data_IF_567145854690
#
_entry.id   IF_567145854690
#
_cell.length_a   1.000
_cell.length_b   1.000
_cell.length_c   1.000
_cell.angle_alpha   90.00
_cell.angle_beta   90.00
_cell.angle_gamma   90.00
#
_symmetry.space_group_name_H-M   'P 1'
#
loop_
_entity.id
_entity.type
_entity.pdbx_description
1 polymer ?
#
# COMPACT_ATOMS: atom_id res chain seq x y z
N UNK A 1 -23.17 -8.12 -13.89
CA UNK A 1 -23.64 -9.64 -14.95
C UNK A 1 -24.11 -10.68 -14.47
N UNK A 2 -23.73 -11.40 -13.41
CA UNK A 2 -24.42 -12.55 -13.19
C UNK A 2 -25.64 -12.23 -12.34
N UNK A 3 -25.81 -11.24 -11.60
CA UNK A 3 -26.92 -10.82 -10.70
C UNK A 3 -28.07 -9.72 -12.19
N UNK A 4 -27.48 -9.51 -12.72
CA UNK A 4 -28.43 -9.35 -13.91
C UNK A 4 -29.25 -10.39 -14.78
N UNK A 5 -28.31 -11.23 -15.70
CA UNK A 5 -28.76 -12.51 -15.84
C UNK A 5 -30.02 -13.58 -14.97
N UNK A 6 -29.87 -13.57 -14.09
CA UNK A 6 -30.69 -14.21 -12.89
C UNK A 6 -31.59 -13.24 -12.57
N UNK A 7 -31.62 -12.34 -12.31
CA UNK A 7 -32.56 -11.47 -12.15
C UNK A 7 -33.80 -11.10 -13.26
N UNK A 8 -32.90 -10.40 -14.28
CA UNK A 8 -33.78 -10.25 -16.07
C UNK A 8 -33.75 -11.08 -16.78
N UNK A 9 -33.24 -11.93 -16.75
CA UNK A 9 -33.70 -13.70 -17.84
C UNK A 9 -33.87 -14.73 -17.25
N UNK A 10 -33.84 -14.43 -15.96
CA UNK A 10 -34.04 -15.88 -15.52
C UNK A 10 -32.96 -16.93 -15.36
N UNK A 11 -31.87 -16.98 -15.45
CA UNK A 11 -30.86 -17.98 -16.05
C UNK A 11 -29.97 -17.87 -14.71
N UNK A 12 -30.11 -18.58 -13.85
CA UNK A 12 -28.91 -19.58 -12.78
C UNK A 12 -27.45 -19.82 -13.78
N UNK A 13 -26.83 -19.04 -14.10
CA UNK A 13 -25.45 -19.69 -14.36
C UNK A 13 -24.25 -19.21 -13.36
N UNK A 14 -23.14 -19.99 -12.97
CA UNK A 14 -22.36 -20.00 -12.69
C UNK A 14 -21.61 -18.69 -12.49
N UNK A 15 -20.88 -18.39 -11.54
CA UNK A 15 -19.58 -16.68 -11.80
C UNK A 15 -18.51 -17.68 -12.95
N UNK A 16 -18.32 -18.92 -12.87
CA UNK A 16 -16.97 -19.51 -13.78
C UNK A 16 -17.51 -19.29 -15.33
N UNK A 17 -18.91 -19.81 -15.65
CA UNK A 17 -19.03 -19.44 -17.19
C UNK A 17 -19.46 -18.64 -17.57
N UNK A 18 -19.49 -17.43 -16.94
CA UNK A 18 -20.28 -15.66 -16.94
C UNK A 18 -18.46 -15.19 -17.39
N UNK A 19 -17.96 -15.54 -16.44
CA UNK A 19 -16.23 -14.97 -16.44
C UNK A 19 -15.86 -15.44 -18.02
N UNK A 20 -15.83 -16.68 -17.99
CA UNK A 20 -15.53 -17.30 -19.75
C UNK A 20 -16.02 -16.86 -21.04
N UNK A 21 -17.36 -16.42 -20.72
CA UNK A 21 -18.05 -15.71 -21.60
C UNK A 21 -17.74 -14.41 -22.22
N UNK A 22 -17.33 -13.22 -20.67
CA UNK A 22 -16.75 -12.11 -21.27
C UNK A 22 -15.96 -12.20 -21.46
N UNK A 23 -14.60 -12.97 -20.83
CA UNK A 23 -13.04 -13.54 -21.76
C UNK A 23 -13.65 -13.23 -23.17
N UNK A 24 -14.32 -14.80 -23.63
CA UNK A 24 -14.22 -14.52 -25.30
C UNK A 24 -15.35 -13.66 -26.06
N UNK A 25 -16.15 -12.75 -25.47
CA UNK A 25 -16.45 -11.35 -25.98
C UNK A 25 -15.47 -10.38 -25.84
N UNK A 26 -14.78 -10.09 -25.20
CA UNK A 26 -13.51 -9.33 -25.04
C UNK A 26 -13.82 -7.93 -23.79
N UNK A 27 -15.09 -8.38 -23.56
CA UNK A 27 -15.09 -7.75 -22.04
C UNK A 27 -14.81 -7.95 -20.79
N UNK A 28 -13.60 -6.94 -20.83
CA UNK A 28 -12.68 -6.91 -19.52
C UNK A 28 -13.27 -5.65 -18.35
N UNK A 29 -13.17 -5.28 -17.00
CA UNK A 29 -13.10 -4.46 -16.22
C UNK A 29 -12.05 -3.49 -16.15
N UNK A 30 -12.44 -2.46 -16.52
CA UNK A 30 -11.96 -1.23 -16.73
C UNK A 30 -12.01 -0.69 -15.30
N UNK A 31 -10.85 -1.09 -14.02
CA UNK A 31 -10.71 -0.34 -13.21
C UNK A 31 -9.47 0.16 -13.21
N UNK A 32 -9.23 1.68 -12.52
CA UNK A 32 -7.72 1.88 -11.88
C UNK A 32 -6.91 1.30 -12.01
N UNK A 33 -5.93 0.59 -12.08
CA UNK A 33 -5.07 -0.13 -11.88
C UNK A 33 -4.37 0.79 -10.49
N UNK A 34 -3.50 0.21 -9.72
CA UNK A 34 -3.10 0.73 -8.61
C UNK A 34 -1.69 1.09 -8.67
N UNK A 35 -1.79 2.86 -9.58
CA UNK A 35 -0.49 3.17 -9.84
C UNK A 35 -0.17 3.90 -9.12
N UNK A 36 0.41 3.99 -7.90
CA UNK A 36 -0.03 4.94 -6.82
C UNK A 36 1.36 6.48 -7.43
N UNK A 37 2.19 5.48 -8.39
CA UNK A 37 3.48 6.60 -8.50
C UNK A 37 3.58 6.79 -10.13
N UNK A 38 3.23 8.22 -10.50
CA UNK A 38 3.92 8.39 -12.03
C UNK A 38 5.14 8.75 -11.86
N UNK A 39 6.11 8.16 -12.50
CA UNK A 39 7.74 9.08 -12.84
C UNK A 39 7.57 9.83 -13.25
N UNK A 40 8.37 10.89 -12.68
CA UNK A 40 8.96 12.56 -12.86
C UNK A 40 9.80 12.04 -13.72
N UNK A 41 10.19 13.14 -14.74
CA UNK A 41 11.30 13.28 -15.28
C UNK A 41 12.82 12.26 -14.74
N UNK A 42 13.19 11.42 -15.83
CA UNK A 42 14.47 10.99 -14.77
C UNK A 42 15.57 11.25 -14.04
N UNK A 43 15.82 12.93 -14.43
CA UNK A 43 16.50 13.43 -13.73
C UNK A 43 17.21 13.43 -11.80
N UNK A 44 15.64 13.06 -11.47
CA UNK A 44 15.68 12.88 -10.10
C UNK A 44 15.48 11.50 -9.37
N UNK A 45 15.95 10.36 -10.48
CA UNK A 45 16.23 8.83 -10.01
C UNK A 45 17.06 9.17 -9.35
N UNK A 46 17.24 9.15 -7.98
CA UNK A 46 18.48 8.29 -6.89
C UNK A 46 18.51 7.05 -7.24
N UNK A 47 20.08 6.44 -7.35
CA UNK A 47 20.25 5.24 -6.80
C UNK A 47 19.63 4.95 -5.59
N UNK A 48 19.61 3.62 -5.88
CA UNK A 48 18.55 2.65 -4.15
C UNK A 48 20.22 2.45 -3.83
N UNK A 49 21.03 3.13 -2.58
CA UNK A 49 21.92 2.37 -1.64
C UNK A 49 21.79 1.35 -1.13
N UNK A 50 20.65 1.02 -0.73
CA UNK A 50 20.44 -0.58 -0.15
C UNK A 50 20.53 -1.65 -1.07
N UNK A 51 20.50 -1.72 -1.99
CA UNK A 51 20.07 -3.05 -3.46
C UNK A 51 21.77 -3.43 -2.84
N UNK A 52 21.35 -4.92 -2.62
CA UNK A 52 22.56 -5.81 -3.30
C UNK A 52 23.36 -5.68 -1.19
N UNK A 53 22.99 -4.79 -0.31
CA UNK A 53 23.48 -4.49 1.03
C UNK A 53 22.36 -5.90 1.76
N UNK A 54 23.84 -6.76 2.83
CA UNK A 54 23.48 -7.87 3.01
C UNK A 54 23.48 -6.92 4.65
N UNK A 55 21.76 -6.94 5.43
CA UNK A 55 22.06 -6.89 7.08
C UNK A 55 22.10 -7.73 7.95
N UNK A 56 23.65 -7.77 8.38
CA UNK A 56 23.80 -8.95 8.94
C UNK A 56 24.11 -8.55 10.64
N UNK A 57 23.40 -7.22 11.04
CA UNK A 57 23.74 -7.03 12.60
C UNK A 57 22.62 -6.06 12.85
N UNK A 58 22.14 -6.07 14.00
CA UNK A 58 21.25 -4.62 14.56
C UNK A 58 21.95 -3.59 14.03
N UNK A 59 21.27 -2.46 14.40
CA UNK A 59 22.30 -1.15 13.70
C UNK A 59 22.64 -0.98 12.99
N UNK A 60 22.30 -1.46 11.40
CA UNK A 60 23.01 -1.28 10.56
C UNK A 60 22.32 -0.94 9.10
N UNK A 61 20.83 -0.95 9.47
CA UNK A 61 19.56 -0.08 8.38
C UNK A 61 18.64 0.26 9.52
N UNK A 62 17.96 1.16 9.18
CA UNK A 62 16.96 1.65 10.05
C UNK A 62 15.85 2.06 8.60
N UNK A 63 14.63 1.97 9.42
CA UNK A 63 13.68 2.21 8.48
C UNK A 63 12.62 3.38 9.13
N UNK A 64 12.11 4.63 8.95
CA UNK A 64 11.15 5.67 9.28
C UNK A 64 9.86 5.48 8.60
N UNK A 65 8.94 5.36 9.11
CA UNK A 65 7.73 5.43 8.38
C UNK A 65 6.49 6.29 9.13
N UNK A 66 5.54 7.24 8.33
CA UNK A 66 4.82 7.60 9.43
C UNK A 66 3.48 6.79 8.64
N UNK A 67 2.29 6.59 9.55
CA UNK A 67 1.60 6.09 9.27
C UNK A 67 0.20 6.74 9.91
N UNK A 68 -0.92 6.00 9.73
CA UNK A 68 -2.23 6.40 10.21
C UNK A 68 -2.69 5.28 11.87
N UNK A 69 -2.98 5.67 12.74
CA UNK A 69 -3.90 5.28 13.52
C UNK A 69 -5.29 5.72 13.90
N UNK A 70 -6.65 4.75 12.93
CA UNK A 70 -8.04 5.18 13.23
C UNK A 70 -8.44 5.57 14.68
N UNK A 71 -9.01 6.47 15.20
CA UNK A 71 -9.31 6.72 16.58
C UNK A 71 -11.18 6.94 16.70
N UNK A 72 -11.78 6.93 17.50
CA UNK A 72 -13.54 7.32 17.61
C UNK A 72 -13.70 8.27 16.93
N UNK A 73 -12.66 9.28 16.72
CA UNK A 73 -13.34 10.31 16.02
C UNK A 73 -11.74 10.91 15.49
N UNK A 74 -11.85 11.01 13.87
CA UNK A 74 -10.88 10.58 13.05
C UNK A 74 -9.29 9.92 13.05
N UNK A 75 -8.31 10.45 13.39
CA UNK A 75 -7.08 9.71 13.35
C UNK A 75 -5.72 10.77 13.88
N UNK A 76 -5.06 9.92 14.49
CA UNK A 76 -3.64 10.77 14.73
C UNK A 76 -2.42 9.73 13.70
N UNK A 77 -0.91 10.47 13.90
CA UNK A 77 0.19 10.16 12.61
C UNK A 77 0.68 9.55 13.73
N UNK A 78 1.40 7.92 13.70
CA UNK A 78 1.92 7.43 14.37
C UNK A 78 3.66 7.39 13.17
N UNK A 79 4.75 8.26 13.66
CA UNK A 79 6.13 7.79 13.12
C UNK A 79 6.78 6.96 14.12
N UNK A 80 7.31 5.81 13.21
CA UNK A 80 7.95 4.58 13.97
C UNK A 80 9.45 4.87 13.36
N UNK A 81 10.46 4.39 14.18
CA UNK A 81 12.50 4.38 13.88
C UNK A 81 11.88 2.43 14.05
N UNK A 82 12.02 1.69 12.99
CA UNK A 82 12.63 0.67 13.03
C UNK A 82 13.83 -0.50 13.06
N UNK A 83 14.51 -1.17 13.12
CA UNK A 83 15.58 -1.87 12.58
C UNK A 83 15.08 -2.63 11.89
N UNK A 84 15.99 -2.83 10.67
CA UNK A 84 15.61 -4.08 9.64
C UNK A 84 16.27 -5.37 9.79
N UNK A 85 16.98 -5.37 10.70
CA UNK A 85 17.85 -6.47 11.38
C UNK A 85 16.95 -7.60 12.44
N UNK A 86 16.72 -6.81 13.61
CA UNK A 86 16.21 -7.45 14.89
C UNK A 86 14.51 -6.91 14.60
N UNK A 87 14.05 -6.14 13.92
CA UNK A 87 12.59 -5.90 12.99
C UNK A 87 12.05 -5.25 14.83
N UNK A 88 12.64 -4.79 15.60
CA UNK A 88 12.89 -4.34 16.49
C UNK A 88 12.11 -2.59 16.53
N UNK A 89 10.90 -1.91 17.27
CA UNK A 89 10.78 -0.52 17.05
C UNK A 89 12.13 -0.09 18.36
N UNK A 90 12.25 0.96 17.51
CA UNK A 90 13.82 1.58 18.36
C UNK A 90 13.07 2.88 18.90
N UNK A 91 12.45 4.18 18.60
CA UNK A 91 11.41 4.78 18.74
C UNK A 91 10.18 5.16 18.18
N UNK A 92 9.03 5.49 18.68
CA UNK A 92 7.97 6.24 18.20
C UNK A 92 7.31 7.51 19.16
N UNK A 93 7.09 8.23 17.82
CA UNK A 93 6.48 9.20 18.79
C UNK A 93 4.73 9.70 17.80
N UNK A 94 3.50 9.67 18.41
CA UNK A 94 2.66 10.36 17.92
C UNK A 94 2.09 11.60 17.78
N UNK A 95 1.59 12.07 16.59
CA UNK A 95 1.01 13.49 16.74
C UNK A 95 -0.62 13.89 16.27
N UNK A 96 -1.42 14.76 16.46
CA UNK A 96 -2.56 15.18 15.92
C UNK A 96 -2.35 15.85 14.37
N UNK A 97 -1.02 16.46 14.23
CA UNK A 97 -1.11 17.13 12.96
C UNK A 97 0.44 15.86 12.54
N UNK A 98 0.37 16.87 10.85
CA UNK A 98 1.52 16.48 10.19
C UNK A 98 2.98 17.32 10.06
N UNK A 99 3.44 17.42 10.87
CA UNK A 99 4.20 18.38 11.07
C UNK A 99 5.55 17.35 11.16
N UNK A 100 6.65 18.46 10.89
CA UNK A 100 8.01 17.99 10.96
C UNK A 100 8.35 17.56 12.68
N UNK A 101 7.99 18.38 13.80
CA UNK A 101 8.86 18.24 15.12
C UNK A 101 8.71 17.11 15.50
N UNK A 102 7.60 16.51 15.76
CA UNK A 102 7.30 15.10 16.29
C UNK A 102 7.81 13.89 15.66
N UNK A 103 8.67 13.92 14.44
CA UNK A 103 9.92 13.32 13.80
C UNK A 103 10.86 13.56 14.54
N UNK A 104 11.46 14.81 14.21
CA UNK A 104 12.65 15.13 14.51
C UNK A 104 12.79 14.57 16.38
N UNK A 105 12.01 14.45 17.11
CA UNK A 105 12.52 14.68 18.56
C UNK A 105 12.27 12.64 19.51
N UNK A 106 12.42 11.93 18.39
CA UNK A 106 12.40 10.48 17.68
C UNK A 106 13.91 10.59 18.00
#
# INVERSE_FOLDING_TARGET
MMKYLSRSIGMRIGRKRVRRLMRLMGIDAIYPRKRTTIPGNAKHIYPYLLRKMAIVRPNQVWAADITYVPMRKGFVYLFAIIDWHSRKILDWEISTTLDTEFCLRC
#
